data_IF_436841487545
#
_entry.id   IF_436841487545
#
_cell.length_a   1.000
_cell.length_b   1.000
_cell.length_c   1.000
_cell.angle_alpha   90.00
_cell.angle_beta   90.00
_cell.angle_gamma   90.00
#
_symmetry.space_group_name_H-M   'P 1'
#
loop_
_entity.id
_entity.type
_entity.pdbx_description
1 polymer ?
#
# COMPACT_ATOMS: atom_id res chain seq x y z
N UNK A 1 21.50 12.18 14.54
CA UNK A 1 22.08 11.99 13.74
C UNK A 1 21.42 12.04 11.92
N UNK A 2 20.62 13.26 11.24
CA UNK A 2 19.85 13.12 10.61
C UNK A 2 20.79 12.24 9.47
N UNK A 3 20.22 11.06 8.61
CA UNK A 3 20.28 10.83 7.56
C UNK A 3 20.20 11.72 6.63
N UNK A 4 20.89 12.04 5.87
CA UNK A 4 20.51 12.86 4.41
C UNK A 4 20.37 11.67 3.83
N UNK A 5 19.65 10.65 3.38
CA UNK A 5 19.80 9.66 2.55
C UNK A 5 19.02 10.65 0.97
N UNK A 6 19.72 10.88 0.36
CA UNK A 6 19.98 11.43 -1.30
C UNK A 6 18.74 10.90 -1.73
N UNK A 7 18.39 11.52 -2.77
CA UNK A 7 17.17 10.78 -3.72
C UNK A 7 17.53 9.52 -4.33
N UNK A 8 17.01 8.48 -4.74
CA UNK A 8 17.35 7.20 -5.25
C UNK A 8 17.85 7.25 -6.55
N UNK A 9 18.99 6.82 -7.01
CA UNK A 9 19.29 6.76 -8.27
C UNK A 9 18.22 6.00 -9.40
N UNK A 10 17.83 5.21 -9.09
CA UNK A 10 16.63 4.63 -9.95
C UNK A 10 15.61 4.15 -9.39
N UNK A 11 13.99 3.49 -9.34
CA UNK A 11 13.57 3.02 -8.73
C UNK A 11 13.74 1.45 -8.29
N UNK A 12 15.13 0.64 -8.31
CA UNK A 12 15.42 -0.42 -7.88
C UNK A 12 16.37 -0.41 -6.94
N UNK A 13 17.08 1.46 -6.70
CA UNK A 13 17.69 0.69 -5.37
C UNK A 13 17.10 0.67 -4.09
N UNK A 14 17.97 0.20 -3.33
CA UNK A 14 17.20 -0.22 -1.93
C UNK A 14 17.10 1.03 -1.28
N UNK A 15 16.37 1.94 -0.80
CA UNK A 15 15.62 2.96 -0.80
C UNK A 15 14.40 3.48 -0.07
N UNK A 16 14.57 4.22 1.26
CA UNK A 16 13.04 4.44 2.30
C UNK A 16 11.82 5.14 0.76
N UNK A 17 12.07 5.33 -0.33
CA UNK A 17 11.05 6.09 -0.94
C UNK A 17 10.68 4.84 -2.20
N UNK A 18 11.75 4.03 -2.46
CA UNK A 18 11.57 2.95 -3.30
C UNK A 18 10.94 1.71 -2.65
N UNK A 19 11.31 1.41 -1.19
CA UNK A 19 10.38 0.96 -0.91
C UNK A 19 8.78 0.93 -0.66
N UNK A 20 8.64 2.27 -0.28
CA UNK A 20 7.43 2.47 -0.20
C UNK A 20 6.82 2.76 -1.75
N UNK A 21 7.59 3.33 -2.74
CA UNK A 21 6.77 2.96 -4.01
C UNK A 21 6.75 1.45 -4.41
N UNK A 22 7.10 0.80 -4.31
CA UNK A 22 6.83 -0.79 -4.87
C UNK A 22 5.99 -1.35 -3.40
N UNK A 23 5.96 -1.06 -2.69
CA UNK A 23 4.55 -1.20 -1.75
C UNK A 23 3.09 -0.86 -2.36
N UNK A 24 3.25 0.51 -2.46
CA UNK A 24 2.21 1.11 -3.50
C UNK A 24 1.48 0.03 -4.92
N UNK A 25 3.00 -0.15 -5.97
CA UNK A 25 2.97 -0.78 -6.96
C UNK A 25 2.40 -2.38 -6.79
N UNK A 26 2.25 -2.95 -5.90
CA UNK A 26 2.45 -4.21 -5.26
C UNK A 26 0.93 -4.57 -4.73
N UNK A 27 0.67 -3.28 -3.96
CA UNK A 27 -0.59 -3.07 -3.67
C UNK A 27 -1.61 -2.70 -4.44
N UNK A 28 -1.59 -1.91 -5.45
CA UNK A 28 -2.73 -1.47 -6.19
C UNK A 28 -2.56 -1.36 -7.60
N UNK A 29 -0.96 -1.50 -7.80
CA UNK A 29 -0.59 -0.87 -9.34
C UNK A 29 -0.72 -2.20 -10.19
N UNK A 30 -0.05 -1.76 -11.29
CA UNK A 30 0.20 -2.27 -12.59
C UNK A 30 1.12 -2.42 -13.20
N UNK A 31 1.92 -3.42 -13.41
CA UNK A 31 3.38 -3.59 -14.04
C UNK A 31 2.93 -4.00 -15.69
N UNK A 32 4.22 -3.75 -16.40
CA UNK A 32 3.35 -3.46 -17.98
C UNK A 32 4.78 -3.41 -18.29
N UNK A 33 5.36 -4.36 -20.35
CA UNK A 33 6.38 -3.73 -20.26
C UNK A 33 6.86 -2.61 -20.97
N UNK A 34 5.76 -1.40 -20.54
CA UNK A 34 6.18 -0.26 -20.75
C UNK A 34 6.30 0.79 -19.54
N UNK A 35 6.24 -0.07 -18.59
CA UNK A 35 6.12 0.84 -17.67
C UNK A 35 5.01 0.22 -15.96
N UNK A 36 5.39 1.17 -15.29
CA UNK A 36 3.88 1.07 -13.85
C UNK A 36 3.23 1.97 -13.74
N UNK A 37 2.20 1.82 -12.94
CA UNK A 37 1.20 2.29 -12.69
C UNK A 37 0.34 1.88 -11.39
N UNK A 38 0.39 3.11 -10.91
CA UNK A 38 0.08 3.67 -9.65
C UNK A 38 -1.42 4.34 -9.55
N UNK A 39 -2.51 3.82 -9.02
CA UNK A 39 -3.72 4.92 -8.62
C UNK A 39 -3.92 4.90 -7.23
N UNK A 40 -4.38 6.50 -6.78
CA UNK A 40 -4.64 6.76 -5.54
C UNK A 40 -5.57 7.85 -5.62
N UNK A 41 -6.49 7.71 -4.73
CA UNK A 41 -7.45 9.34 -4.22
C UNK A 41 -6.84 10.10 -3.34
N UNK A 42 -5.73 10.38 -3.51
CA UNK A 42 -5.03 11.17 -2.27
C UNK A 42 -3.83 12.04 -3.31
N UNK A 43 -4.29 13.08 -3.57
CA UNK A 43 -3.58 14.12 -4.50
C UNK A 43 -1.64 13.93 -3.95
N UNK A 44 -1.75 14.19 -2.68
CA UNK A 44 -0.37 14.37 -2.05
C UNK A 44 0.21 13.23 -2.22
N UNK A 45 -0.04 11.93 -1.72
CA UNK A 45 0.78 10.81 -1.80
C UNK A 45 0.71 10.78 -3.56
N UNK A 46 -0.04 10.88 -4.83
CA UNK A 46 0.09 10.65 -6.04
C UNK A 46 1.02 12.02 -6.56
N UNK A 47 1.06 13.05 -5.66
CA UNK A 47 2.47 13.64 -6.20
C UNK A 47 3.88 13.32 -5.18
N UNK A 48 3.50 12.87 -4.31
CA UNK A 48 5.15 12.14 -3.71
C UNK A 48 5.77 10.99 -4.61
N UNK A 49 4.27 10.18 -5.08
CA UNK A 49 4.75 8.73 -5.90
C UNK A 49 5.56 9.41 -7.38
N UNK A 50 4.72 10.47 -7.67
CA UNK A 50 5.58 10.71 -9.27
C UNK A 50 7.10 11.37 -8.91
N UNK A 51 7.04 12.09 -7.87
CA UNK A 51 8.30 12.76 -7.66
C UNK A 51 9.46 11.00 -7.51
N UNK A 52 8.89 10.47 -6.79
CA UNK A 52 9.93 9.32 -6.58
C UNK A 52 10.01 8.47 -7.40
N UNK A 53 8.82 8.35 -8.93
CA UNK A 53 9.01 7.45 -10.08
C UNK A 53 9.82 8.23 -10.92
N UNK A 54 10.45 9.46 -11.02
CA UNK A 54 10.36 10.81 -12.23
C UNK A 54 9.33 10.92 -12.90
N UNK A 55 8.13 10.78 -13.11
CA UNK A 55 7.35 10.86 -13.75
C UNK A 55 6.84 12.45 -13.74
N UNK A 56 6.64 12.63 -15.18
CA UNK A 56 6.44 14.16 -16.25
C UNK A 56 5.33 14.80 -15.30
N UNK A 57 4.12 13.82 -14.81
CA UNK A 57 2.75 14.52 -14.04
C UNK A 57 2.38 13.43 -13.32
N UNK A 58 0.93 13.79 -12.81
CA UNK A 58 -0.19 13.44 -12.31
C UNK A 58 -1.21 13.74 -13.27
N UNK A 59 -2.10 11.90 -13.49
CA UNK A 59 -3.43 12.35 -14.65
C UNK A 59 -4.12 12.55 -13.24
N UNK A 60 -5.34 13.39 -13.51
CA UNK A 60 -6.49 13.29 -12.50
C UNK A 60 -7.85 13.42 -13.13
N UNK A 61 -8.32 12.35 -12.37
CA UNK A 61 -9.69 12.25 -13.07
C UNK A 61 -10.98 12.36 -12.06
N UNK A 62 -12.15 12.87 -12.21
CA UNK A 62 -13.11 12.44 -11.49
C UNK A 62 -13.85 11.16 -11.79
N UNK A 63 -13.83 10.23 -10.79
CA UNK A 63 -14.67 9.06 -11.01
C UNK A 63 -15.72 9.07 -10.12
N UNK A 64 -17.30 8.96 -11.00
CA UNK A 64 -18.64 8.97 -10.33
C UNK A 64 -18.93 7.64 -9.74
N UNK A 65 -19.33 7.22 -9.28
CA UNK A 65 -19.73 5.75 -9.05
C UNK A 65 -21.20 5.54 -8.48
N UNK A 66 -21.90 5.30 -8.83
CA UNK A 66 -23.31 5.19 -8.45
C UNK A 66 -23.72 3.79 -6.94
N UNK A 67 -24.40 4.13 -6.27
CA UNK A 67 -24.84 2.95 -5.37
C UNK A 67 -25.27 1.68 -5.87
N UNK A 68 -24.77 0.64 -5.95
CA UNK A 68 -25.86 -0.78 -5.98
C UNK A 68 -27.45 -0.47 -5.72
N UNK A 69 -27.65 -0.21 -4.51
CA UNK A 69 -28.89 -0.22 -3.49
C UNK A 69 -29.74 0.67 -4.27
N UNK A 70 -28.87 2.12 -4.14
CA UNK A 70 -29.82 3.66 -4.75
C UNK A 70 -29.23 4.24 -5.73
N UNK A 71 -29.35 4.18 -7.29
CA UNK A 71 -28.83 5.20 -7.87
C UNK A 71 -28.82 6.32 -8.14
N UNK A 72 -29.97 6.66 -7.48
CA UNK A 72 -29.87 8.05 -7.22
C UNK A 72 -28.50 9.13 -6.54
N UNK A 73 -27.74 7.78 -5.60
CA UNK A 73 -26.68 8.13 -5.10
C UNK A 73 -25.64 8.23 -5.71
N UNK A 74 -24.99 9.24 -6.27
CA UNK A 74 -23.79 9.42 -6.83
C UNK A 74 -22.81 9.60 -6.26
N UNK A 75 -21.98 9.19 -6.08
CA UNK A 75 -20.50 9.39 -5.22
C UNK A 75 -19.32 9.65 -6.02
N UNK A 76 -18.97 10.96 -6.31
CA UNK A 76 -17.82 11.15 -7.26
C UNK A 76 -16.58 11.22 -6.53
N UNK A 77 -15.31 10.58 -6.69
CA UNK A 77 -14.12 10.41 -5.94
C UNK A 77 -12.80 10.84 -7.03
N UNK A 78 -12.07 11.86 -6.51
CA UNK A 78 -10.91 12.14 -7.12
C UNK A 78 -10.11 10.89 -7.29
N UNK A 79 -9.57 10.46 -8.55
CA UNK A 79 -8.63 9.12 -8.84
C UNK A 79 -7.47 10.44 -9.63
N UNK A 80 -6.16 10.15 -8.96
CA UNK A 80 -5.31 10.55 -9.65
C UNK A 80 -4.21 8.98 -9.95
N UNK A 81 -3.54 9.36 -11.13
CA UNK A 81 -2.86 8.22 -11.88
C UNK A 81 -1.34 8.85 -11.78
N UNK A 82 -0.20 7.84 -11.36
CA UNK A 82 0.84 7.85 -11.84
C UNK A 82 1.71 7.20 -12.61
N UNK A 83 2.56 7.45 -13.92
CA UNK A 83 2.66 6.29 -14.80
C UNK A 83 4.31 6.38 -14.94
N UNK A 84 5.27 5.56 -14.52
CA UNK A 84 6.64 5.31 -14.75
C UNK A 84 7.02 4.64 -15.75
N UNK A 85 7.22 4.90 -16.83
CA UNK A 85 7.53 4.45 -18.46
C UNK A 85 9.38 4.27 -18.39
N UNK A 86 9.49 4.02 -19.51
CA UNK A 86 11.16 3.59 -19.81
C UNK A 86 11.83 2.52 -19.83
N UNK A 87 10.55 1.21 -19.44
CA UNK A 87 11.06 -0.20 -19.50
C UNK A 87 11.46 -0.43 -17.78
N UNK A 88 10.88 0.19 -17.12
CA UNK A 88 10.73 0.23 -15.55
C UNK A 88 10.08 -1.24 -15.27
N UNK A 89 8.75 -1.66 -16.19
CA UNK A 89 7.98 -2.88 -16.15
C UNK A 89 9.48 -4.21 -16.20
N UNK A 90 9.80 -4.05 -17.15
CA UNK A 90 10.58 -5.03 -17.54
C UNK A 90 11.92 -5.38 -16.37
N UNK A 91 12.11 -4.55 -15.74
CA UNK A 91 13.41 -4.07 -15.05
C UNK A 91 12.90 -4.81 -13.49
N UNK A 92 11.73 -4.19 -13.25
CA UNK A 92 11.05 -4.47 -11.90
C UNK A 92 10.41 -6.04 -11.38
N UNK A 93 10.15 -6.43 -13.04
CA UNK A 93 10.10 -8.07 -13.13
C UNK A 93 10.96 -9.02 -13.07
N UNK A 94 12.32 -8.42 -13.51
CA UNK A 94 13.26 -9.25 -13.66
C UNK A 94 14.26 -8.81 -12.15
N UNK A 95 13.86 -8.06 -11.58
CA UNK A 95 14.35 -7.70 -10.53
C UNK A 95 13.63 -8.42 -9.18
N UNK A 96 12.51 -7.72 -8.67
CA UNK A 96 11.18 -8.02 -8.22
C UNK A 96 10.68 -9.23 -8.28
N UNK A 97 11.03 -9.68 -9.37
CA UNK A 97 9.84 -11.21 -9.61
C UNK A 97 8.06 -10.84 -9.66
N UNK A 98 8.00 -9.40 -10.14
CA UNK A 98 6.44 -8.65 -10.47
C UNK A 98 6.07 -9.62 -11.32
N UNK A 99 4.43 -10.01 -10.95
CA UNK A 99 4.05 -10.40 -12.48
C UNK A 99 3.86 -9.95 -13.79
N UNK A 100 4.61 -10.25 -14.99
CA UNK A 100 4.55 -9.63 -15.89
C UNK A 100 3.86 -10.55 -17.14
N UNK A 101 3.18 -9.77 -17.77
CA UNK A 101 1.86 -11.05 -19.63
C UNK A 101 1.99 -12.59 -18.88
N UNK A 102 1.24 -12.43 -17.58
CA UNK A 102 0.90 -13.78 -17.28
C UNK A 102 1.69 -14.66 -16.38
N UNK A 103 2.54 -14.49 -15.82
CA UNK A 103 3.84 -14.81 -15.25
C UNK A 103 2.91 -14.88 -13.73
N UNK A 104 3.05 -15.92 -12.70
CA UNK A 104 2.45 -15.27 -11.40
C UNK A 104 3.26 -14.83 -10.34
N UNK A 105 4.45 -14.18 -10.51
CA UNK A 105 5.25 -13.46 -10.19
C UNK A 105 6.20 -14.37 -8.97
N UNK A 106 7.09 -13.52 -8.37
CA UNK A 106 7.87 -14.15 -7.38
C UNK A 106 7.41 -13.57 -5.96
N UNK A 107 7.53 -12.02 -6.20
CA UNK A 107 7.91 -11.09 -4.90
C UNK A 107 8.63 -11.13 -4.42
N UNK A 108 10.22 -11.08 -4.69
CA UNK A 108 11.41 -10.86 -4.12
C UNK A 108 11.31 -9.41 -3.51
N UNK A 109 11.20 -9.60 -2.21
CA UNK A 109 11.25 -7.90 -1.64
C UNK A 109 12.24 -8.17 -0.88
N UNK A 110 13.46 -8.59 -0.89
CA UNK A 110 14.78 -8.93 0.29
C UNK A 110 15.49 -7.48 0.17
N UNK A 111 15.69 -6.71 -1.09
CA UNK A 111 15.90 -5.56 -1.62
C UNK A 111 15.88 -4.65 -0.50
N UNK A 112 14.35 -4.79 -0.04
CA UNK A 112 14.02 -3.70 0.81
C UNK A 112 13.50 -4.05 2.41
N UNK A 113 14.29 -5.11 2.89
CA UNK A 113 14.78 -5.68 4.45
C UNK A 113 14.51 -4.59 5.16
N UNK A 114 15.79 -3.42 4.70
CA UNK A 114 15.80 -2.60 5.44
C UNK A 114 15.00 -1.24 6.10
N UNK A 115 14.14 -1.91 4.45
CA UNK A 115 12.82 -0.57 4.28
C UNK A 115 11.69 -1.14 5.07
N UNK A 116 11.26 -2.34 5.60
CA UNK A 116 10.43 -3.46 6.25
C UNK A 116 9.13 -2.37 5.94
N UNK A 117 9.18 -1.30 7.39
CA UNK A 117 8.02 -0.06 7.22
C UNK A 117 7.74 0.54 6.22
N UNK A 118 8.81 0.73 5.27
CA UNK A 118 7.89 2.32 3.98
C UNK A 118 7.45 1.38 3.64
N UNK A 119 8.14 -0.20 2.76
CA UNK A 119 7.59 -1.17 2.03
C UNK A 119 5.78 -1.42 3.04
N UNK A 120 5.59 -1.97 3.61
CA UNK A 120 4.48 -2.23 4.75
C UNK A 120 3.79 -1.27 4.41
N UNK A 121 3.92 0.12 4.70
CA UNK A 121 3.13 1.22 4.79
C UNK A 121 2.46 1.50 3.10
N UNK A 122 3.51 0.99 2.26
CA UNK A 122 2.93 0.98 0.89
C UNK A 122 2.12 0.11 0.55
N UNK A 123 2.13 -0.99 0.79
CA UNK A 123 1.10 -1.84 0.92
C UNK A 123 -0.01 -2.01 1.60
N UNK A 124 -0.29 -1.08 2.63
CA UNK A 124 -0.96 -1.00 3.43
C UNK A 124 -2.22 0.00 3.32
N UNK A 125 -1.66 0.94 2.62
CA UNK A 125 -2.41 2.01 1.76
C UNK A 125 -2.64 1.64 -0.12
N UNK A 126 -2.12 0.27 -0.29
CA UNK A 126 -2.42 -0.03 -1.58
C UNK A 126 -3.78 -1.07 -1.24
N UNK A 127 -3.57 -2.13 -0.75
CA UNK A 127 -4.42 -3.33 -0.78
C UNK A 127 -4.77 -3.55 0.77
N UNK A 128 -4.74 -2.40 1.61
CA UNK A 128 -4.94 -2.49 3.06
C UNK A 128 -5.89 -2.05 3.24
N UNK A 129 -7.05 -2.62 4.33
CA UNK A 129 -8.04 -1.26 4.84
C UNK A 129 -8.05 -1.28 6.41
N UNK A 130 -8.26 -0.16 7.11
CA UNK A 130 -8.62 -0.25 8.30
C UNK A 130 -9.41 0.59 8.58
N UNK A 131 -10.11 -0.41 9.91
CA UNK A 131 -11.88 0.20 10.40
C UNK A 131 -11.60 0.18 11.67
N UNK A 132 -12.80 0.74 12.41
CA UNK A 132 -12.88 0.97 13.67
C UNK A 132 -14.47 -0.31 13.19
N UNK A 133 -14.18 -1.12 14.52
CA UNK A 133 -15.24 -2.05 14.42
C UNK A 133 -16.06 -1.92 16.11
N UNK A 134 -17.65 -1.40 15.47
CA UNK A 134 -18.10 -1.15 16.49
C UNK A 134 -18.58 -1.82 17.17
N UNK A 135 -19.21 -3.37 16.74
CA UNK A 135 -19.20 -4.42 17.82
C UNK A 135 -18.51 -4.84 18.55
N UNK A 136 -16.98 -4.49 18.44
CA UNK A 136 -16.21 -5.55 19.21
C UNK A 136 -15.47 -4.00 20.26
N UNK A 137 -15.53 -2.88 19.24
CA UNK A 137 -15.07 -1.87 20.33
C UNK A 137 -13.49 -1.66 19.88
N UNK A 138 -13.06 -2.00 18.86
CA UNK A 138 -11.51 -2.46 18.37
C UNK A 138 -10.75 -1.57 17.17
N UNK A 139 -10.36 -1.92 16.68
CA UNK A 139 -9.41 -1.30 15.34
C UNK A 139 -9.26 -2.47 14.89
N UNK A 140 -9.69 -2.73 13.56
CA UNK A 140 -9.51 -3.66 12.61
C UNK A 140 -8.55 -3.03 11.33
N UNK A 141 -7.15 -3.98 10.90
CA UNK A 141 -6.33 -4.06 9.86
C UNK A 141 -6.35 -5.29 9.13
N UNK A 142 -6.90 -5.04 8.18
CA UNK A 142 -6.84 -6.45 7.03
C UNK A 142 -5.75 -5.84 5.43
N UNK A 143 -5.68 -6.90 4.76
CA UNK A 143 -5.08 -6.95 3.77
C UNK A 143 -5.61 -7.77 2.71
N UNK A 144 -6.11 -7.03 1.44
CA UNK A 144 -7.14 -8.12 0.34
C UNK A 144 -6.25 -8.23 -0.91
N UNK A 145 -6.38 -8.53 -1.70
CA UNK A 145 -5.81 -8.75 -3.18
C UNK A 145 -6.33 -9.95 -3.53
N UNK A 146 -6.21 -9.89 -5.43
CA UNK A 146 -6.47 -10.89 -6.27
C UNK A 146 -5.36 -12.29 -6.20
N UNK A 147 -4.21 -11.82 -5.77
CA UNK A 147 -3.36 -12.87 -5.96
C UNK A 147 -2.55 -13.45 -4.48
N UNK A 148 -2.95 -14.43 -3.95
CA UNK A 148 -2.85 -15.21 -2.73
C UNK A 148 -1.35 -14.83 -2.31
N UNK A 149 -0.53 -15.10 -2.96
CA UNK A 149 1.08 -14.97 -3.06
C UNK A 149 1.66 -13.40 -2.39
N UNK A 150 1.05 -12.46 -2.90
CA UNK A 150 0.87 -11.27 -2.42
C UNK A 150 1.01 -11.00 -0.86
N UNK A 151 -0.06 -11.52 -0.63
CA UNK A 151 -0.80 -11.97 1.13
C UNK A 151 0.25 -12.37 1.68
N UNK A 152 0.46 -13.70 1.24
CA UNK A 152 1.66 -14.45 1.67
C UNK A 152 2.98 -13.48 2.36
N UNK A 153 3.30 -12.84 1.07
CA UNK A 153 4.76 -12.12 1.13
C UNK A 153 4.05 -11.32 2.35
N UNK A 154 3.07 -10.71 2.56
CA UNK A 154 2.75 -9.53 3.42
C UNK A 154 2.78 -9.91 4.47
N UNK A 155 2.34 -11.33 4.93
CA UNK A 155 2.47 -12.26 6.04
C UNK A 155 3.92 -12.61 6.29
N UNK A 156 4.79 -12.96 5.46
CA UNK A 156 6.33 -13.12 5.84
C UNK A 156 6.69 -12.01 6.06
N UNK A 157 6.50 -10.54 5.44
CA UNK A 157 7.22 -9.44 6.12
C UNK A 157 6.64 -8.82 7.81
N UNK A 158 5.23 -9.37 7.88
CA UNK A 158 4.60 -8.87 9.16
C UNK A 158 5.11 -9.86 10.01
N UNK A 159 5.41 -10.95 9.76
CA UNK A 159 6.66 -11.95 11.11
C UNK A 159 7.85 -11.60 11.18
N UNK A 160 8.65 -11.06 10.42
CA UNK A 160 10.03 -10.43 10.73
C UNK A 160 9.69 -8.50 10.93
N UNK A 161 8.76 -7.72 11.26
CA UNK A 161 8.85 -6.96 11.49
C UNK A 161 9.20 -6.32 12.89
N UNK A 162 9.61 -5.70 13.05
CA UNK A 162 10.27 -4.81 14.07
C UNK A 162 9.17 -4.33 15.11
N UNK A 163 8.19 -5.04 14.93
CA UNK A 163 6.26 -4.60 15.76
C UNK A 163 5.73 -5.93 15.35
N UNK A 164 5.32 -6.75 17.12
CA UNK A 164 4.31 -7.72 16.96
C UNK A 164 3.27 -7.17 16.20
N UNK A 165 2.68 -8.08 15.12
CA UNK A 165 1.79 -8.30 14.48
C UNK A 165 0.88 -9.57 13.84
N UNK A 166 0.86 -10.28 15.01
CA UNK A 166 0.05 -11.68 14.63
C UNK A 166 -1.55 -11.32 13.91
N UNK A 167 -1.52 -12.07 13.33
CA UNK A 167 -2.49 -12.34 12.33
C UNK A 167 -2.96 -13.44 11.67
N UNK A 168 -4.06 -13.71 11.05
CA UNK A 168 -4.91 -14.88 10.67
C UNK A 168 -4.31 -15.28 9.47
N UNK A 169 -4.59 -16.12 8.78
CA UNK A 169 -4.80 -17.12 7.71
C UNK A 169 -5.34 -16.38 6.84
N UNK A 170 -4.65 -16.51 5.43
CA UNK A 170 -5.15 -16.16 4.00
C UNK A 170 -5.93 -17.02 3.97
N UNK A 171 -7.79 -16.33 3.65
CA UNK A 171 -9.02 -16.67 3.43
C UNK A 171 -9.37 -16.32 1.91
N UNK A 172 -10.52 -16.79 1.37
CA UNK A 172 -10.68 -16.49 -0.13
C UNK A 172 -11.93 -15.94 0.98
N UNK A 173 -12.74 -14.35 -0.73
CA UNK A 173 -13.47 -13.72 -0.23
C UNK A 173 -14.90 -14.33 -1.53
N UNK A 174 -15.80 -14.19 -1.40
CA UNK A 174 -17.17 -14.17 -1.98
C UNK A 174 -17.02 -13.75 -3.08
N UNK A 175 -15.89 -12.40 -3.78
CA UNK A 175 -15.77 -12.04 -4.97
C UNK A 175 -14.42 -12.59 -5.61
N UNK A 176 -13.95 -13.42 -5.18
CA UNK A 176 -12.81 -14.40 -5.54
C UNK A 176 -11.18 -13.89 -5.69
N UNK A 177 -11.23 -12.80 -4.60
CA UNK A 177 -9.50 -12.80 -4.15
C UNK A 177 -9.39 -13.22 -2.63
N UNK A 178 -8.23 -12.98 -2.31
CA UNK A 178 -7.99 -13.47 -1.15
C UNK A 178 -8.25 -12.00 0.31
N UNK A 179 -7.70 -12.64 1.60
CA UNK A 179 -7.74 -11.63 2.81
C UNK A 179 -7.05 -12.21 3.80
N UNK A 180 -6.58 -11.61 4.66
CA UNK A 180 -6.40 -12.02 6.17
C UNK A 180 -6.62 -10.68 6.79
N UNK A 181 -6.61 -10.98 8.04
CA UNK A 181 -6.81 -9.90 9.07
C UNK A 181 -5.66 -9.83 9.99
N UNK A 182 -5.08 -8.92 10.55
CA UNK A 182 -4.28 -8.91 11.64
C UNK A 182 -5.20 -9.01 12.84
N UNK A 183 -4.77 -9.53 14.40
CA UNK A 183 -5.47 -9.52 15.78
C UNK A 183 -5.71 -8.33 15.83
N UNK A 184 -6.92 -7.98 16.79
CA UNK A 184 -7.71 -6.69 17.12
C UNK A 184 -6.20 -5.62 18.00
N UNK A 185 -6.06 -6.93 18.94
CA UNK A 185 -5.20 -5.73 19.68
C UNK A 185 -3.93 -5.96 19.39
N UNK A 186 -3.48 -6.05 18.18
CA UNK A 186 -2.04 -5.68 17.77
C UNK A 186 -2.27 -4.75 16.32
N UNK A 187 -3.30 -4.57 16.07
CA UNK A 187 -3.52 -3.34 15.07
C UNK A 187 -3.22 -2.40 15.33
N UNK A 188 -3.24 -1.34 16.41
CA UNK A 188 -3.46 -0.18 17.08
C UNK A 188 -1.97 0.12 16.96
N UNK A 189 -0.99 -0.71 17.41
CA UNK A 189 0.53 -0.82 17.97
C UNK A 189 1.19 -0.78 16.29
N UNK A 190 0.65 -1.71 15.52
CA UNK A 190 1.15 -2.30 14.30
C UNK A 190 0.87 -0.78 13.31
N UNK A 191 -0.19 -0.42 13.26
CA UNK A 191 -0.44 1.28 12.48
C UNK A 191 0.27 2.28 13.73
N UNK A 192 0.86 3.08 14.62
CA UNK A 192 1.30 3.59 15.17
C UNK A 192 3.14 3.42 14.44
N UNK A 193 3.37 2.10 14.51
CA UNK A 193 4.70 1.70 13.76
C UNK A 193 5.04 1.66 12.25
N UNK A 194 4.12 1.73 11.66
CA UNK A 194 3.48 1.57 10.46
C UNK A 194 3.95 3.22 9.65
N UNK A 195 3.15 3.95 10.21
CA UNK A 195 3.36 5.65 10.74
C UNK A 195 4.85 6.59 10.88
N UNK A 196 4.81 5.70 11.79
CA UNK A 196 6.70 6.33 12.33
C UNK A 196 7.22 7.32 11.06
N UNK A 197 7.53 8.20 11.52
CA UNK A 197 8.41 9.27 10.88
C UNK A 197 7.82 9.39 9.58
N UNK A 198 6.97 9.09 9.24
CA UNK A 198 5.95 9.48 8.01
C UNK A 198 6.09 11.06 7.55
N UNK A 199 5.87 11.69 8.56
CA UNK A 199 5.43 12.83 8.39
C UNK A 199 6.75 14.03 7.72
N UNK A 200 7.95 13.46 8.54
CA UNK A 200 8.95 13.81 7.91
C UNK A 200 9.50 13.44 6.38
N UNK A 201 9.35 12.43 6.28
CA UNK A 201 9.42 12.04 4.71
C UNK A 201 8.70 11.99 3.90
N UNK A 202 6.91 12.52 3.93
CA UNK A 202 6.53 12.69 2.96
C UNK A 202 6.05 11.02 2.44
N UNK A 203 6.12 10.25 2.79
CA UNK A 203 6.24 8.83 2.24
C UNK A 203 4.90 8.28 2.60
N UNK A 204 3.62 8.56 2.55
CA UNK A 204 2.18 8.36 3.70
C UNK A 204 1.02 8.95 2.05
N UNK A 205 0.04 8.66 2.48
CA UNK A 205 -1.27 8.81 1.79
C UNK A 205 -1.94 9.57 3.00
N UNK A 206 -2.07 10.81 2.95
CA UNK A 206 -3.22 11.53 4.49
C UNK A 206 -4.12 11.07 5.05
N UNK A 207 -5.13 10.35 3.77
CA UNK A 207 -6.72 10.40 3.99
C UNK A 207 -6.37 8.64 4.96
N UNK A 208 -5.46 7.88 4.39
CA UNK A 208 -5.46 6.49 5.08
C UNK A 208 -4.83 6.48 6.37
N UNK A 209 -3.76 8.08 6.87
CA UNK A 209 -3.83 8.09 7.96
C UNK A 209 -4.42 8.58 8.70
N UNK A 210 -5.37 9.33 8.41
CA UNK A 210 -6.48 9.74 9.08
C UNK A 210 -7.32 9.11 9.33
N UNK A 211 -7.69 8.15 8.36
CA UNK A 211 -8.88 6.99 9.10
C UNK A 211 -8.20 6.13 9.92
N UNK A 212 -6.84 5.99 9.90
CA UNK A 212 -6.40 5.45 10.48
C UNK A 212 -5.95 5.75 12.18
N UNK A 213 -6.00 7.35 12.75
CA UNK A 213 -6.04 7.70 13.88
C UNK A 213 -7.21 7.80 14.31
N UNK A 214 -8.55 8.12 13.40
CA UNK A 214 -9.86 7.98 13.26
C UNK A 214 -10.45 6.51 14.27
N UNK A 215 -9.75 5.76 13.52
CA UNK A 215 -10.34 4.14 13.98
C UNK A 215 -10.00 4.24 15.13
N UNK A 216 -8.62 4.40 15.60
CA UNK A 216 -8.08 4.60 16.68
C UNK A 216 -8.49 5.26 18.54
N UNK A 217 -8.73 6.20 18.07
CA UNK A 217 -9.37 7.17 18.77
C UNK A 217 -11.37 7.14 19.38
N UNK A 218 -11.63 6.39 18.31
CA UNK A 218 -13.02 5.58 18.16
C UNK A 218 -12.85 4.47 19.35
N UNK A 219 -11.41 3.66 19.11
CA UNK A 219 -12.10 2.69 20.24
C UNK A 219 -11.24 2.98 21.62
N UNK A 220 -10.38 4.21 21.83
CA UNK A 220 -10.43 4.81 22.52
C UNK A 220 -11.18 5.05 23.65
N UNK A 221 -12.21 5.28 23.30
CA UNK A 221 -14.02 6.16 23.45
C UNK A 221 -14.40 5.53 23.71
N UNK A 222 -14.13 3.95 23.47
CA UNK A 222 -15.22 3.12 23.62
C UNK A 222 -15.39 2.35 24.91
#
# INVERSE_FOLDING_TARGET
MSIETGAPRNLLDAHPETAYFWGRVIGDGEVTGEGVTVRTNDETAAERLAAIAGADGVDHRIVDREYAHDTSITRSTDTYTVQALGGVGDRAAAALGLPFEGDAGGYRLDAFTEFDRQLLRGLLEGCGTVCFKSDAGTVGVSFVHDKRKVLERIRSLLDSAAVEAPHGECSETSSGGYWFGLDDDAAPAFGEWVYTGSEHSGLFAPSRRRKLRRSVEQAEGY
#
